data_IF_971321861203
#
_entry.id   IF_971321861203
#
_cell.length_a   1.000
_cell.length_b   1.000
_cell.length_c   1.000
_cell.angle_alpha   90.00
_cell.angle_beta   90.00
_cell.angle_gamma   90.00
#
_symmetry.space_group_name_H-M   'P 1'
#
loop_
_entity.id
_entity.type
_entity.pdbx_description
1 polymer ?
#
# COMPACT_ATOMS: atom_id res chain seq x y z
N UNK A 1 6.25 24.62 -5.02
CA UNK A 1 5.77 23.89 -3.84
C UNK A 1 5.78 22.27 -4.37
N UNK A 2 7.39 21.66 -3.69
CA UNK A 2 7.51 20.09 -3.51
C UNK A 2 6.18 19.86 -2.73
N UNK A 3 5.24 18.71 -2.90
CA UNK A 3 4.43 18.32 -2.19
C UNK A 3 5.01 17.96 -1.05
N UNK A 4 4.75 17.50 0.28
CA UNK A 4 5.16 17.03 1.41
C UNK A 4 4.72 15.89 1.55
N UNK A 5 3.51 15.34 0.32
CA UNK A 5 3.49 13.86 0.27
C UNK A 5 3.89 13.08 -0.19
N UNK A 6 5.12 13.33 -0.84
CA UNK A 6 6.38 12.64 -1.70
C UNK A 6 7.32 11.83 -0.68
N UNK A 7 7.15 12.60 0.84
CA UNK A 7 8.07 11.98 1.90
C UNK A 7 7.35 11.32 2.91
N UNK A 8 5.98 11.35 2.78
CA UNK A 8 5.45 10.45 3.63
C UNK A 8 5.24 8.93 3.00
N UNK A 9 5.88 7.87 3.70
CA UNK A 9 5.68 6.33 3.76
C UNK A 9 4.73 6.04 4.31
N UNK A 10 3.28 5.78 3.31
CA UNK A 10 2.52 4.61 3.53
C UNK A 10 2.83 2.92 3.85
N UNK A 11 2.37 2.77 4.59
CA UNK A 11 2.34 1.14 4.75
C UNK A 11 1.44 0.57 4.71
N UNK A 12 1.09 -0.72 3.56
CA UNK A 12 -0.08 -1.50 3.53
C UNK A 12 0.43 -3.12 3.01
N UNK A 13 -0.19 -3.84 3.66
CA UNK A 13 -0.02 -5.18 3.88
C UNK A 13 -1.08 -5.39 1.89
N UNK A 14 -0.44 -6.27 1.31
CA UNK A 14 -0.71 -6.90 -0.05
C UNK A 14 -1.44 -8.53 0.98
N UNK A 15 -2.75 -8.58 0.21
CA UNK A 15 -3.46 -9.91 0.37
C UNK A 15 -3.94 -10.15 -0.84
N UNK A 16 -3.51 -11.69 -1.36
CA UNK A 16 -4.33 -11.85 -2.77
C UNK A 16 -5.61 -12.85 -1.98
N UNK A 17 -6.43 -12.64 -2.90
CA UNK A 17 -7.99 -12.99 -2.85
C UNK A 17 -8.73 -12.54 -1.37
N UNK A 18 -8.19 -11.34 -0.72
CA UNK A 18 -8.48 -10.97 0.34
C UNK A 18 -8.29 -12.00 1.20
N UNK A 19 -7.73 -12.97 1.17
CA UNK A 19 -7.12 -14.40 2.17
C UNK A 19 -6.00 -14.37 2.63
N UNK A 20 -5.19 -14.58 1.74
CA UNK A 20 -3.71 -15.06 1.62
C UNK A 20 -2.98 -13.89 1.98
N UNK A 21 -2.37 -13.27 3.27
CA UNK A 21 -1.15 -12.49 3.50
C UNK A 21 0.15 -12.37 2.53
N UNK A 22 0.03 -11.45 1.61
CA UNK A 22 1.72 -11.58 0.99
C UNK A 22 2.42 -10.47 1.83
N UNK A 23 3.50 -9.89 1.24
CA UNK A 23 4.46 -9.04 2.17
C UNK A 23 3.67 -7.78 1.93
N UNK A 24 4.11 -7.31 3.16
CA UNK A 24 4.64 -5.63 3.74
C UNK A 24 4.96 -4.47 2.60
N UNK A 25 4.29 -3.61 2.34
CA UNK A 25 4.89 -2.66 1.27
C UNK A 25 4.76 -1.32 1.71
N UNK A 26 6.08 -0.79 1.89
CA UNK A 26 5.93 1.22 2.09
C UNK A 26 6.64 1.69 1.14
N UNK A 27 5.67 2.71 0.41
CA UNK A 27 5.57 3.53 -0.11
C UNK A 27 4.56 4.84 -0.46
N UNK A 28 5.40 5.93 -1.01
CA UNK A 28 4.76 7.08 -1.03
C UNK A 28 3.51 7.35 -1.69
N UNK A 29 2.42 7.93 -1.14
CA UNK A 29 1.14 8.43 -1.96
C UNK A 29 1.13 8.57 -3.39
N UNK A 30 1.72 8.99 -4.37
CA UNK A 30 1.85 8.88 -5.41
C UNK A 30 2.37 7.24 -6.22
N UNK A 31 3.43 6.62 -5.57
CA UNK A 31 3.51 5.63 -6.22
C UNK A 31 2.29 4.17 -5.84
N UNK A 32 1.70 4.37 -4.60
CA UNK A 32 0.66 3.57 -4.43
C UNK A 32 -0.46 3.98 -5.12
N UNK A 33 -0.93 5.37 -5.30
CA UNK A 33 -1.78 5.64 -6.63
C UNK A 33 -1.24 4.64 -7.91
N UNK A 34 -0.57 4.90 -8.25
CA UNK A 34 0.04 4.45 -9.86
C UNK A 34 0.11 3.17 -9.77
N UNK A 35 0.48 2.16 -8.15
CA UNK A 35 0.35 0.71 -8.32
C UNK A 35 -1.19 0.43 -8.48
N UNK A 36 -2.47 1.16 -7.53
CA UNK A 36 -3.71 0.47 -7.84
C UNK A 36 -3.91 0.53 -9.08
N UNK A 37 -3.78 1.50 -9.64
CA UNK A 37 -3.76 1.78 -11.13
C UNK A 37 -3.72 0.94 -12.69
N UNK A 38 -2.01 0.28 -12.22
CA UNK A 38 -1.56 -0.87 -12.83
C UNK A 38 -2.34 -2.51 -12.32
N UNK A 39 -2.35 -2.33 -11.13
CA UNK A 39 -2.94 -3.74 -10.61
C UNK A 39 -4.62 -3.55 -10.83
N UNK A 40 -5.73 -2.45 -11.09
CA UNK A 40 -6.84 -2.83 -11.52
C UNK A 40 -6.70 -2.95 -13.24
N UNK A 41 -5.81 -2.48 -14.14
CA UNK A 41 -6.21 -2.98 -15.18
C UNK A 41 -5.65 -4.03 -15.08
N UNK A 42 -4.53 -4.83 -14.08
CA UNK A 42 -4.60 -6.39 -14.72
C UNK A 42 -5.48 -7.49 -14.53
N UNK A 43 -6.55 -6.84 -13.73
CA UNK A 43 -7.66 -7.75 -13.17
C UNK A 43 -7.31 -8.32 -12.01
N UNK A 44 -5.90 -8.68 -11.05
CA UNK A 44 -5.61 -8.96 -10.35
C UNK A 44 -6.80 -8.74 -9.13
N UNK A 45 -6.80 -9.77 -8.39
CA UNK A 45 -7.54 -9.62 -7.29
C UNK A 45 -6.96 -9.49 -5.94
N UNK A 46 -5.79 -8.22 -6.07
CA UNK A 46 -5.14 -7.89 -5.05
C UNK A 46 -5.61 -7.06 -4.20
N UNK A 47 -5.79 -6.93 -2.83
CA UNK A 47 -6.59 -6.55 -2.04
C UNK A 47 -4.95 -5.42 -1.19
N UNK A 48 -5.65 -4.71 -0.84
CA UNK A 48 -4.55 -3.45 -0.02
C UNK A 48 -4.93 -2.85 1.08
N UNK A 49 -4.76 -3.27 2.43
CA UNK A 49 -4.86 -2.98 3.88
C UNK A 49 -3.74 -2.40 4.21
N UNK A 50 -4.48 -0.70 4.24
CA UNK A 50 -3.02 0.17 4.88
C UNK A 50 -2.98 -0.04 6.18
N UNK A 51 -1.79 0.06 6.94
CA UNK A 51 -1.61 0.06 8.28
C UNK A 51 -1.06 1.24 8.49
N UNK A 52 -2.40 1.55 9.55
CA UNK A 52 -2.26 3.00 10.51
C UNK A 52 -0.70 3.05 11.20
N UNK A 53 0.04 4.11 11.60
CA UNK A 53 1.09 4.29 12.06
C UNK A 53 0.87 3.90 13.21
N UNK A 54 0.06 3.87 14.66
CA UNK A 54 0.38 3.01 15.71
C UNK A 54 0.54 1.67 15.57
N UNK A 55 0.19 0.69 14.54
CA UNK A 55 0.41 -0.21 14.76
C UNK A 55 2.30 -0.59 14.69
N UNK A 56 2.67 0.03 13.73
CA UNK A 56 4.04 -0.19 13.64
C UNK A 56 5.17 -0.34 14.62
N UNK A 57 4.34 0.28 16.12
CA UNK A 57 5.11 0.63 17.66
C UNK A 57 5.42 -0.67 18.23
N UNK A 58 3.97 -1.37 17.96
CA UNK A 58 4.07 -3.03 18.71
C UNK A 58 4.86 -3.91 19.02
N UNK A 59 6.10 -4.26 17.62
CA UNK A 59 6.68 -5.22 17.72
C UNK A 59 8.18 -4.86 17.55
#
# INVERSE_FOLDING_TARGET
>A
MKSRDNEILYVARLYLFGVIPLWKVKRTKQKWKRLMLLEYRKNKIIELQFIEAEEEKKK
#
